data_IF_843903915731
#
_entry.id   IF_843903915731
#
_cell.length_a   1.000
_cell.length_b   1.000
_cell.length_c   1.000
_cell.angle_alpha   90.00
_cell.angle_beta   90.00
_cell.angle_gamma   90.00
#
_symmetry.space_group_name_H-M   'P 1'
#
loop_
_entity.id
_entity.type
_entity.pdbx_description
1 polymer ?
#
# COMPACT_ATOMS: atom_id res chain seq x y z
N UNK A 1 -24.93 7.67 -4.42
CA UNK A 1 -23.78 8.11 -5.31
C UNK A 1 -23.35 9.80 -5.16
N UNK A 2 -22.33 10.23 -3.93
CA UNK A 2 -21.69 11.27 -4.06
C UNK A 2 -20.67 10.83 -3.17
N UNK A 3 -18.87 10.85 -4.06
CA UNK A 3 -17.66 10.40 -4.06
C UNK A 3 -17.04 10.13 -4.88
N UNK A 4 -17.09 11.06 -5.46
CA UNK A 4 -16.01 10.78 -7.04
C UNK A 4 -15.31 12.07 -7.16
N UNK A 5 -15.34 12.83 -6.60
CA UNK A 5 -14.63 14.74 -6.63
C UNK A 5 -13.45 14.58 -5.62
N UNK A 6 -13.22 13.56 -4.83
CA UNK A 6 -12.46 13.63 -3.66
C UNK A 6 -10.79 13.45 -3.82
N UNK A 7 -10.51 11.92 -4.30
CA UNK A 7 -9.12 12.26 -5.03
C UNK A 7 -8.41 13.15 -5.59
N UNK A 8 -8.87 13.74 -6.89
CA UNK A 8 -8.47 14.74 -7.66
C UNK A 8 -8.53 16.19 -6.99
N UNK A 9 -8.75 16.38 -5.54
CA UNK A 9 -9.34 17.72 -4.85
C UNK A 9 -7.70 17.55 -3.90
N UNK A 10 -7.36 15.98 -3.43
CA UNK A 10 -6.17 15.97 -2.73
C UNK A 10 -5.11 15.96 -3.67
N UNK A 11 -4.97 15.58 -4.85
CA UNK A 11 -3.44 16.01 -5.64
C UNK A 11 -3.90 17.29 -6.02
N UNK A 12 -4.46 18.02 -6.12
CA UNK A 12 -4.15 19.42 -6.34
C UNK A 12 -3.62 20.40 -6.44
N UNK A 13 -2.63 19.56 -5.41
CA UNK A 13 -1.61 20.85 -4.66
C UNK A 13 -0.34 20.12 -5.03
N UNK A 14 -0.04 18.98 -5.58
CA UNK A 14 1.13 18.47 -6.14
C UNK A 14 1.84 19.16 -7.46
N UNK A 15 2.95 19.38 -7.00
CA UNK A 15 3.52 20.05 -8.27
C UNK A 15 4.26 19.31 -9.33
N UNK A 16 4.18 19.69 -10.64
CA UNK A 16 4.64 18.74 -12.07
C UNK A 16 5.84 17.60 -11.22
N UNK A 17 7.09 18.23 -10.39
CA UNK A 17 7.86 17.33 -9.79
C UNK A 17 7.49 16.46 -9.32
N UNK A 18 6.23 16.73 -8.19
CA UNK A 18 5.93 15.44 -7.08
C UNK A 18 5.19 14.64 -8.09
N UNK A 19 4.19 14.75 -9.05
CA UNK A 19 3.64 14.40 -9.95
C UNK A 19 4.85 13.35 -10.68
N UNK A 20 5.67 13.53 -11.34
CA UNK A 20 6.59 12.74 -11.78
C UNK A 20 7.41 11.83 -10.69
N UNK A 21 7.83 11.73 -9.13
CA UNK A 21 7.95 11.33 -8.63
C UNK A 21 6.75 10.11 -7.97
N UNK A 22 5.59 10.78 -7.98
CA UNK A 22 4.57 9.61 -7.93
C UNK A 22 4.43 8.59 -9.30
N UNK A 23 4.41 8.66 -10.41
CA UNK A 23 4.52 8.55 -11.41
C UNK A 23 5.64 7.60 -11.51
N UNK A 24 6.76 7.67 -11.36
CA UNK A 24 8.02 6.71 -11.24
C UNK A 24 7.46 5.83 -9.70
N UNK A 25 7.07 6.17 -8.27
CA UNK A 25 6.98 5.36 -7.51
C UNK A 25 5.74 4.34 -8.22
N UNK A 26 5.03 4.58 -8.81
CA UNK A 26 4.05 3.85 -9.53
C UNK A 26 4.64 2.75 -10.15
N UNK A 27 5.27 3.04 -11.12
CA UNK A 27 5.91 2.15 -11.76
C UNK A 27 7.23 1.24 -10.97
N UNK A 28 7.79 1.62 -9.83
CA UNK A 28 8.34 1.15 -9.14
C UNK A 28 7.67 -0.43 -8.44
N UNK A 29 6.86 0.50 -7.61
CA UNK A 29 5.79 -0.25 -6.97
C UNK A 29 5.10 -1.69 -7.78
N UNK A 30 4.71 -1.57 -9.08
CA UNK A 30 3.96 -2.28 -9.99
C UNK A 30 5.33 -3.42 -10.06
N UNK A 31 6.45 -2.57 -10.73
CA UNK A 31 7.73 -3.80 -10.69
C UNK A 31 7.93 -4.86 -9.62
N UNK A 32 8.08 -4.24 -8.23
CA UNK A 32 8.46 -4.45 -7.05
C UNK A 32 7.49 -5.55 -6.90
N UNK A 33 5.91 -5.69 -7.04
CA UNK A 33 4.89 -6.77 -7.67
C UNK A 33 5.30 -7.83 -7.62
N UNK A 34 5.51 -7.66 -9.02
CA UNK A 34 5.51 -9.10 -10.26
C UNK A 34 7.17 -9.43 -10.23
N UNK A 35 7.93 -8.49 -8.90
CA UNK A 35 9.29 -9.85 -8.73
C UNK A 35 8.90 -11.11 -7.79
N UNK A 36 8.19 -10.68 -7.00
CA UNK A 36 7.74 -12.26 -6.22
C UNK A 36 7.55 -13.15 -7.30
N UNK A 37 6.47 -13.30 -7.70
CA UNK A 37 5.96 -14.54 -8.91
C UNK A 37 7.17 -14.60 -10.12
N UNK A 38 7.90 -14.15 -10.02
CA UNK A 38 8.75 -13.81 -11.19
C UNK A 38 10.10 -15.22 -10.15
N UNK A 39 10.67 -14.88 -9.58
CA UNK A 39 11.51 -15.62 -8.29
C UNK A 39 10.69 -17.09 -8.21
N UNK A 40 9.56 -17.22 -7.62
CA UNK A 40 8.82 -18.30 -7.88
C UNK A 40 8.77 -19.30 -9.18
N UNK A 41 8.87 -18.61 -10.10
CA UNK A 41 8.55 -19.03 -11.84
C UNK A 41 9.91 -19.34 -11.95
N UNK A 42 11.04 -19.02 -11.86
CA UNK A 42 12.92 -19.09 -11.93
C UNK A 42 12.69 -20.73 -10.84
N UNK A 43 12.23 -20.31 -9.80
CA UNK A 43 12.80 -20.99 -8.76
C UNK A 43 12.16 -22.59 -9.15
N UNK A 44 10.53 -22.51 -9.72
CA UNK A 44 9.87 -23.71 -10.41
C UNK A 44 10.37 -24.26 -11.22
N UNK A 45 11.69 -23.65 -12.14
CA UNK A 45 12.38 -24.15 -13.22
C UNK A 45 13.54 -25.25 -12.90
N UNK A 46 14.07 -24.18 -11.52
CA UNK A 46 15.57 -24.82 -11.00
C UNK A 46 14.37 -25.91 -10.64
N UNK A 47 13.99 -26.34 -9.84
CA UNK A 47 13.09 -27.52 -9.29
C UNK A 47 12.76 -28.47 -10.28
N UNK A 48 12.34 -28.05 -11.24
CA UNK A 48 12.11 -28.87 -12.07
C UNK A 48 12.99 -29.17 -12.94
N UNK A 49 13.80 -28.86 -13.25
CA UNK A 49 15.68 -29.38 -13.49
C UNK A 49 16.44 -30.25 -12.69
N UNK A 50 16.52 -29.90 -11.38
CA UNK A 50 16.54 -30.90 -10.34
C UNK A 50 16.07 -32.20 -10.63
N UNK A 51 14.53 -32.42 -11.16
CA UNK A 51 13.95 -33.56 -11.11
C UNK A 51 14.30 -34.46 -12.25
N UNK A 52 14.57 -33.75 -13.44
CA UNK A 52 14.46 -34.17 -14.85
C UNK A 52 15.74 -34.76 -15.60
N UNK A 53 16.91 -34.92 -15.10
CA UNK A 53 18.31 -35.24 -15.70
C UNK A 53 18.97 -35.55 -14.62
N UNK A 54 19.98 -36.76 -14.13
CA UNK A 54 20.87 -37.09 -13.39
C UNK A 54 22.41 -36.97 -14.32
N UNK A 55 22.37 -36.61 -15.54
CA UNK A 55 23.61 -35.89 -16.49
C UNK A 55 24.38 -34.82 -15.55
N UNK A 56 25.48 -35.55 -14.94
CA UNK A 56 25.84 -34.37 -14.15
C UNK A 56 26.38 -33.07 -14.77
N UNK A 57 26.86 -32.90 -16.61
CA UNK A 57 27.83 -32.28 -16.98
C UNK A 57 26.16 -30.67 -17.37
N UNK A 58 24.89 -31.80 -18.37
CA UNK A 58 24.11 -31.17 -18.70
C UNK A 58 23.29 -30.28 -17.39
N UNK A 59 22.83 -30.45 -16.13
CA UNK A 59 22.30 -30.58 -15.25
C UNK A 59 23.37 -29.69 -14.42
N UNK A 60 24.40 -29.30 -13.91
CA UNK A 60 25.32 -28.32 -13.33
C UNK A 60 25.00 -26.91 -14.54
N UNK A 61 25.51 -27.35 -15.52
CA UNK A 61 24.73 -26.36 -16.47
C UNK A 61 23.56 -25.53 -16.70
N UNK A 62 22.71 -26.06 -16.39
CA UNK A 62 21.38 -25.29 -16.05
C UNK A 62 20.85 -24.79 -15.00
N UNK A 63 21.20 -25.53 -13.98
CA UNK A 63 21.50 -25.17 -12.43
C UNK A 63 22.41 -23.82 -12.96
N UNK A 64 23.84 -23.87 -13.00
CA UNK A 64 24.48 -22.81 -12.75
C UNK A 64 24.06 -21.32 -13.83
N UNK A 65 23.15 -21.46 -14.70
CA UNK A 65 22.22 -20.65 -15.52
C UNK A 65 21.03 -20.35 -14.84
N UNK A 66 20.07 -20.89 -14.19
CA UNK A 66 18.96 -20.47 -13.73
C UNK A 66 19.38 -19.53 -12.63
N UNK A 67 20.27 -20.04 -11.36
CA UNK A 67 21.39 -19.42 -10.51
C UNK A 67 21.92 -18.01 -10.37
N UNK A 68 22.20 -17.88 -11.66
CA UNK A 68 22.77 -16.56 -12.43
C UNK A 68 21.87 -15.52 -12.83
N UNK A 69 20.52 -16.07 -13.36
CA UNK A 69 19.52 -15.44 -13.51
C UNK A 69 18.74 -14.79 -12.14
N UNK A 70 18.54 -15.36 -10.91
CA UNK A 70 18.06 -15.46 -9.67
C UNK A 70 19.21 -14.18 -9.35
N UNK A 71 20.57 -14.23 -9.39
CA UNK A 71 21.37 -13.40 -8.98
C UNK A 71 21.12 -11.75 -9.53
N UNK A 72 20.66 -11.89 -10.83
CA UNK A 72 20.17 -10.88 -11.71
C UNK A 72 19.19 -10.35 -11.39
N UNK A 73 17.98 -10.94 -11.12
CA UNK A 73 16.87 -10.54 -10.38
C UNK A 73 16.63 -9.75 -8.94
N UNK A 74 17.56 -10.64 -8.06
CA UNK A 74 17.73 -9.88 -7.17
C UNK A 74 18.71 -8.65 -6.93
N UNK A 75 19.61 -8.53 -7.64
CA UNK A 75 20.40 -6.93 -8.01
C UNK A 75 19.53 -6.02 -8.58
N UNK A 76 18.55 -6.81 -9.43
CA UNK A 76 17.33 -5.30 -10.16
C UNK A 76 16.27 -5.14 -8.75
N UNK A 77 15.50 -6.18 -7.89
CA UNK A 77 14.84 -6.06 -7.50
C UNK A 77 15.43 -4.88 -6.11
N UNK A 78 16.40 -5.16 -6.20
CA UNK A 78 17.13 -4.15 -5.03
C UNK A 78 17.03 -2.74 -5.09
N UNK A 79 17.09 -2.48 -6.65
CA UNK A 79 16.97 -1.60 -7.16
C UNK A 79 15.67 -0.55 -7.07
N UNK A 80 15.31 -1.87 -7.70
CA UNK A 80 13.35 -1.05 -7.69
C UNK A 80 13.30 -0.68 -6.57
N UNK A 81 13.52 -1.87 -5.28
CA UNK A 81 12.78 -1.63 -4.16
C UNK A 81 13.26 0.00 -3.84
N UNK A 82 14.72 0.27 -3.83
CA UNK A 82 15.47 1.84 -3.45
C UNK A 82 14.70 2.41 -4.06
N UNK A 83 14.19 2.96 -5.61
CA UNK A 83 14.21 3.65 -6.37
C UNK A 83 12.12 3.87 -5.63
N UNK A 84 11.53 2.93 -5.57
CA UNK A 84 10.20 2.98 -5.27
C UNK A 84 10.16 3.38 -3.86
N UNK A 85 11.30 3.29 -2.62
CA UNK A 85 11.00 3.63 -1.17
C UNK A 85 11.06 4.83 -1.23
N UNK A 86 12.62 5.53 -2.01
CA UNK A 86 12.92 6.92 -2.02
C UNK A 86 11.93 7.47 -2.90
N UNK A 87 11.25 7.46 -3.87
CA UNK A 87 9.98 8.40 -4.32
C UNK A 87 9.05 8.35 -3.11
N UNK A 88 8.41 7.43 -3.07
CA UNK A 88 6.90 7.14 -2.13
C UNK A 88 7.56 8.68 -0.65
N UNK A 89 8.61 7.78 -0.07
CA UNK A 89 8.88 8.70 0.92
C UNK A 89 9.27 9.84 0.98
N UNK A 90 10.05 10.26 -0.31
CA UNK A 90 10.10 11.64 -0.49
C UNK A 90 8.75 12.13 -0.92
N UNK A 91 7.91 11.90 -1.39
CA UNK A 91 6.71 12.69 -2.18
C UNK A 91 5.86 13.03 -1.03
N UNK A 92 6.16 11.88 0.01
CA UNK A 92 5.15 11.94 1.33
C UNK A 92 5.44 13.24 2.19
N UNK A 93 6.50 12.86 2.59
CA UNK A 93 7.36 14.64 2.96
C UNK A 93 7.03 15.90 2.28
N UNK A 94 6.99 15.48 1.08
CA UNK A 94 6.79 17.14 0.48
C UNK A 94 5.46 17.35 0.56
N UNK A 95 4.68 16.47 0.55
CA UNK A 95 2.96 16.96 0.87
C UNK A 95 3.13 17.38 2.24
N UNK A 96 3.24 16.40 2.96
CA UNK A 96 2.94 16.80 4.07
C UNK A 96 3.46 17.91 4.75
N UNK A 97 4.38 18.08 4.59
CA UNK A 97 5.23 19.67 4.42
C UNK A 97 4.47 21.14 4.30
N UNK A 98 4.10 20.78 2.51
CA UNK A 98 3.01 21.77 2.28
C UNK A 98 1.66 21.89 3.04
N UNK A 99 1.02 21.20 3.23
CA UNK A 99 0.27 20.82 4.09
C UNK A 99 0.04 22.11 5.38
N UNK A 100 1.20 21.52 6.03
CA UNK A 100 1.82 22.50 7.21
C UNK A 100 1.63 23.30 7.46
N UNK A 101 2.79 24.26 6.32
CA UNK A 101 3.12 24.82 5.63
C UNK A 101 2.10 26.37 5.11
N UNK A 102 0.85 25.86 4.10
CA UNK A 102 -0.15 26.48 3.73
C UNK A 102 -1.32 27.03 5.17
N UNK A 103 -1.34 25.35 6.03
CA UNK A 103 -2.10 25.33 7.10
C UNK A 103 -1.89 26.62 8.47
N UNK A 104 -0.36 27.10 8.37
CA UNK A 104 0.36 27.94 9.62
C UNK A 104 0.16 29.17 8.85
N UNK A 105 0.32 29.41 7.38
CA UNK A 105 -0.17 30.59 6.56
C UNK A 105 -1.13 31.01 6.40
N UNK A 106 -2.19 30.25 6.65
CA UNK A 106 -3.98 30.46 6.28
C UNK A 106 -4.13 31.01 8.29
N UNK A 107 -3.71 30.62 8.82
CA UNK A 107 -4.01 30.86 10.57
C UNK A 107 -3.14 32.12 10.63
N UNK A 108 -1.58 32.04 10.57
CA UNK A 108 -1.43 33.53 10.44
C UNK A 108 -2.08 34.78 9.70
N UNK A 109 -2.70 34.82 9.04
CA UNK A 109 -3.73 35.83 7.97
C UNK A 109 -4.99 35.86 8.49
N UNK A 110 -5.51 35.46 9.66
CA UNK A 110 -6.87 35.05 10.26
C UNK A 110 -6.97 36.48 11.18
N UNK A 111 -7.81 36.79 11.06
CA UNK A 111 -7.97 38.49 12.04
C UNK A 111 -8.07 37.94 13.78
N UNK A 112 -7.17 38.84 14.77
CA UNK A 112 -7.56 38.84 16.03
C UNK A 112 -9.19 38.07 16.89
N UNK A 113 -10.12 38.53 16.28
CA UNK A 113 -11.74 38.24 16.41
C UNK A 113 -11.68 36.78 16.19
N UNK A 114 -11.06 36.22 15.48
CA UNK A 114 -11.18 35.10 15.07
C UNK A 114 -10.70 34.42 16.52
N UNK A 115 -9.52 33.94 16.56
CA UNK A 115 -8.78 33.32 17.96
C UNK A 115 -9.51 33.91 19.25
N UNK A 116 -10.27 35.57 20.01
CA UNK A 116 -11.15 35.46 20.68
C UNK A 116 -11.96 34.53 20.48
N UNK A 117 -12.80 34.36 19.71
CA UNK A 117 -14.44 33.32 19.63
C UNK A 117 -13.80 32.16 20.09
N UNK A 118 -12.35 31.75 19.23
CA UNK A 118 -12.06 30.48 19.62
C UNK A 118 -10.58 29.89 20.02
N UNK A 119 -10.60 30.50 21.38
CA UNK A 119 -8.87 30.66 21.58
C UNK A 119 -8.37 29.17 22.40
N UNK A 120 -9.63 28.62 23.03
CA UNK A 120 -9.34 26.94 23.42
C UNK A 120 -9.56 26.07 21.92
N UNK A 121 -10.14 26.32 20.92
CA UNK A 121 -9.74 25.53 19.98
C UNK A 121 -8.86 25.66 18.36
N UNK A 122 -8.44 26.51 18.92
CA UNK A 122 -7.16 27.19 17.61
C UNK A 122 -6.08 26.34 17.99
N UNK A 123 -5.22 26.15 19.65
CA UNK A 123 -4.57 25.15 19.24
C UNK A 123 -4.57 23.78 19.12
N UNK A 124 -5.98 23.56 19.51
CA UNK A 124 -6.46 22.02 18.67
C UNK A 124 -6.72 21.92 17.65
N UNK A 125 -7.35 22.85 16.93
CA UNK A 125 -7.20 22.80 15.49
C UNK A 125 -5.80 22.64 14.45
N UNK A 126 -4.67 23.44 15.08
CA UNK A 126 -3.03 23.29 14.75
C UNK A 126 -2.70 22.29 15.12
N UNK A 127 -3.02 21.84 15.92
CA UNK A 127 -2.72 20.35 16.72
C UNK A 127 -3.08 19.05 15.89
N UNK A 128 -4.75 19.02 15.86
CA UNK A 128 -5.59 18.35 14.79
C UNK A 128 -4.91 18.35 13.25
N UNK A 129 -4.39 19.61 12.55
CA UNK A 129 -4.07 19.59 11.40
C UNK A 129 -2.74 19.18 11.19
N UNK A 130 -2.10 19.39 12.25
CA UNK A 130 -0.62 18.53 12.60
C UNK A 130 -0.68 17.20 12.49
N UNK A 131 -1.23 16.58 13.31
CA UNK A 131 -2.34 15.06 13.57
C UNK A 131 -2.53 14.45 11.96
N UNK A 132 -3.23 15.31 11.32
CA UNK A 132 -4.12 14.93 10.04
C UNK A 132 -2.87 14.72 9.23
N UNK A 133 -1.56 15.83 9.17
CA UNK A 133 -0.71 15.89 8.20
C UNK A 133 -0.27 14.96 7.99
N UNK A 134 0.64 14.19 9.61
CA UNK A 134 0.96 12.87 9.66
C UNK A 134 0.56 11.64 9.45
N UNK A 135 -0.77 11.56 9.29
CA UNK A 135 -1.80 10.66 9.03
C UNK A 135 -1.99 10.36 7.39
N UNK A 136 -1.61 11.61 6.90
CA UNK A 136 -1.76 11.46 5.15
C UNK A 136 -0.09 11.02 4.92
N UNK A 137 0.34 11.42 5.53
CA UNK A 137 1.98 11.58 5.35
C UNK A 137 2.33 9.67 5.14
N UNK A 138 2.09 9.42 6.76
CA UNK A 138 1.78 7.61 6.11
C UNK A 138 1.33 6.93 5.31
N UNK A 139 -0.34 7.01 5.51
CA UNK A 139 -0.56 6.65 4.00
C UNK A 139 -0.08 7.12 2.42
N UNK A 140 0.78 8.22 2.13
CA UNK A 140 1.13 8.69 1.40
C UNK A 140 2.24 7.71 1.16
N UNK A 141 3.11 7.18 1.86
CA UNK A 141 4.40 7.09 2.01
C UNK A 141 4.83 5.55 2.35
N UNK A 142 3.60 4.91 3.22
CA UNK A 142 3.43 3.34 3.20
C UNK A 142 2.66 2.47 2.25
N UNK A 143 1.24 3.56 3.24
CA UNK A 143 0.01 2.39 3.23
C UNK A 143 -0.45 2.36 1.86
N UNK A 144 0.11 2.89 0.57
CA UNK A 144 0.08 3.17 -0.71
C UNK A 144 0.25 2.84 -1.63
N UNK A 145 2.32 2.43 -1.70
CA UNK A 145 2.58 1.67 -1.88
C UNK A 145 2.81 0.53 -1.98
N UNK A 146 2.60 0.13 -0.31
CA UNK A 146 2.18 -1.49 -0.04
C UNK A 146 0.93 -1.76 -0.87
N UNK A 147 -0.10 -1.14 -1.00
CA UNK A 147 -1.41 -1.45 -1.37
C UNK A 147 -1.13 -1.80 -2.80
N UNK A 148 -0.46 -1.03 -3.59
CA UNK A 148 -0.30 -1.12 -5.05
C UNK A 148 0.85 -2.49 -5.09
N UNK A 149 1.76 -2.35 -4.48
CA UNK A 149 2.43 -3.85 -4.55
C UNK A 149 1.59 -5.21 -4.47
N UNK A 150 0.95 -4.98 -3.55
CA UNK A 150 0.24 -6.25 -3.28
C UNK A 150 -0.65 -6.18 -4.26
N UNK A 151 -1.43 -5.81 -5.25
CA UNK A 151 -2.24 -6.04 -5.61
C UNK A 151 -1.68 -6.51 -6.94
N UNK A 152 -0.39 -5.60 -7.51
CA UNK A 152 0.28 -5.69 -8.54
C UNK A 152 1.00 -7.56 -8.11
N UNK A 153 1.38 -7.75 -7.25
CA UNK A 153 1.99 -9.47 -6.84
C UNK A 153 0.86 -10.36 -6.78
N UNK A 154 -0.55 -9.65 -6.44
CA UNK A 154 -1.62 -10.59 -6.49
C UNK A 154 -1.91 -10.86 -8.31
N UNK A 155 -1.83 -9.76 -9.04
CA UNK A 155 -2.48 -10.22 -10.76
C UNK A 155 -1.24 -11.25 -10.98
N UNK A 156 0.27 -10.97 -10.57
CA UNK A 156 1.23 -11.14 -11.33
C UNK A 156 1.57 -12.80 -10.94
N UNK A 157 0.91 -13.22 -9.64
CA UNK A 157 0.98 -14.44 -9.25
C UNK A 157 -0.22 -15.33 -9.89
N UNK A 158 -1.20 -14.64 -10.01
CA UNK A 158 -2.48 -14.75 -10.94
C UNK A 158 -1.67 -15.46 -12.21
N UNK A 159 -1.22 -14.71 -13.13
CA UNK A 159 -0.79 -14.74 -14.56
C UNK A 159 0.53 -16.09 -14.75
N UNK A 160 1.47 -15.58 -13.56
CA UNK A 160 2.34 -16.58 -13.50
C UNK A 160 1.67 -17.96 -13.39
N UNK A 161 0.99 -18.58 -12.41
CA UNK A 161 0.37 -19.49 -12.02
C UNK A 161 -0.75 -20.17 -13.05
N UNK A 162 -1.26 -19.09 -14.01
CA UNK A 162 -1.63 -19.83 -14.97
C UNK A 162 -0.91 -20.20 -16.58
N UNK A 163 0.17 -19.53 -16.27
CA UNK A 163 1.23 -19.80 -17.00
C UNK A 163 1.86 -21.46 -17.56
N UNK A 164 2.01 -21.44 -15.92
CA UNK A 164 3.12 -22.91 -15.59
C UNK A 164 1.70 -24.11 -15.48
N UNK A 165 0.94 -23.96 -14.99
CA UNK A 165 -0.05 -25.12 -14.19
C UNK A 165 -1.98 -24.69 -14.55
N UNK A 166 -2.26 -24.22 -15.77
CA UNK A 166 -3.54 -23.87 -15.88
C UNK A 166 -4.24 -24.87 -15.26
N UNK A 167 -4.14 -25.99 -15.91
CA UNK A 167 -5.30 -27.52 -15.43
C UNK A 167 -4.88 -27.73 -13.76
N UNK A 168 -3.69 -26.86 -13.38
CA UNK A 168 -4.06 -27.38 -11.26
C UNK A 168 -4.73 -26.00 -11.24
N UNK A 169 -4.70 -25.08 -11.74
CA UNK A 169 -5.01 -23.81 -10.85
C UNK A 169 -7.08 -23.47 -11.19
N UNK A 170 -7.14 -24.09 -12.52
CA UNK A 170 -8.54 -24.56 -12.53
C UNK A 170 -9.07 -25.50 -11.99
N UNK A 171 -8.62 -26.27 -11.26
CA UNK A 171 -8.96 -27.55 -10.38
C UNK A 171 -8.90 -26.85 -8.83
N UNK A 172 -7.86 -26.17 -8.67
CA UNK A 172 -7.91 -25.06 -7.41
C UNK A 172 -8.76 -24.06 -7.31
N UNK A 173 -9.33 -23.28 -8.81
CA UNK A 173 -10.09 -22.37 -8.08
C UNK A 173 -11.60 -21.99 -7.04
N UNK A 174 -12.08 -23.39 -6.99
CA UNK A 174 -13.07 -23.99 -5.80
C UNK A 174 -12.87 -23.83 -4.64
N UNK A 175 -11.42 -24.24 -4.23
CA UNK A 175 -10.89 -24.12 -3.35
C UNK A 175 -10.44 -22.58 -2.87
N UNK A 176 -10.30 -21.85 -3.38
CA UNK A 176 -9.73 -20.46 -3.29
C UNK A 176 -10.99 -19.75 -2.83
N UNK A 177 -12.14 -20.26 -3.56
CA UNK A 177 -13.49 -19.35 -3.37
C UNK A 177 -14.30 -20.12 -1.96
N UNK A 178 -14.16 -21.31 -1.84
CA UNK A 178 -14.53 -21.85 -0.47
C UNK A 178 -13.72 -21.11 0.81
N UNK A 179 -12.49 -20.99 0.57
CA UNK A 179 -11.14 -20.40 1.39
C UNK A 179 -11.97 -18.59 1.78
N UNK A 180 -12.13 -17.76 0.26
CA UNK A 180 -12.43 -16.38 0.44
C UNK A 180 -13.89 -16.34 1.04
N UNK A 181 -15.09 -17.14 1.16
CA UNK A 181 -15.83 -16.72 1.27
C UNK A 181 -16.12 -16.64 3.13
N UNK A 182 -15.68 -17.62 3.95
CA UNK A 182 -15.50 -17.13 5.08
C UNK A 182 -14.72 -16.25 5.95
N UNK A 183 -13.85 -15.94 5.21
CA UNK A 183 -12.85 -14.74 5.19
C UNK A 183 -13.51 -13.47 5.09
N UNK A 184 -14.68 -13.43 4.28
CA UNK A 184 -15.32 -12.19 4.25
C UNK A 184 -16.34 -12.17 5.23
N UNK A 185 -17.07 -13.34 5.28
CA UNK A 185 -17.76 -12.92 6.58
C UNK A 185 -17.18 -13.19 7.90
N UNK A 186 -16.32 -13.74 8.29
CA UNK A 186 -15.48 -12.89 9.41
C UNK A 186 -15.23 -11.57 9.72
N UNK A 187 -14.79 -10.94 8.57
CA UNK A 187 -14.30 -9.57 8.19
C UNK A 187 -15.72 -9.09 8.34
N UNK A 188 -16.83 -8.93 7.95
CA UNK A 188 -18.01 -8.64 8.36
C UNK A 188 -18.21 -8.64 9.04
N UNK A 189 -18.41 -9.63 10.25
CA UNK A 189 -19.06 -9.66 11.26
C UNK A 189 -18.01 -8.92 12.35
N UNK A 190 -16.78 -9.33 12.62
CA UNK A 190 -15.64 -8.39 13.12
C UNK A 190 -15.37 -6.87 13.22
N UNK A 191 -15.80 -6.32 11.70
CA UNK A 191 -16.74 -4.70 11.24
C UNK A 191 -18.10 -4.54 11.86
N UNK A 192 -18.69 -5.40 12.05
CA UNK A 192 -20.23 -5.28 12.76
C UNK A 192 -20.39 -4.93 14.17
N UNK A 193 -19.45 -5.79 14.49
CA UNK A 193 -19.16 -6.01 15.86
C UNK A 193 -18.29 -4.80 16.34
N UNK A 194 -17.17 -4.52 16.13
CA UNK A 194 -16.84 -3.07 16.34
C UNK A 194 -17.59 -1.84 16.22
N UNK A 195 -18.26 -2.07 15.22
CA UNK A 195 -19.40 -0.53 15.00
C UNK A 195 -19.77 -0.44 16.56
N UNK A 196 -20.50 -1.35 16.61
CA UNK A 196 -22.02 -1.72 17.80
C UNK A 196 -21.31 -1.52 19.04
N UNK A 197 -19.51 -1.95 19.15
CA UNK A 197 -18.92 -1.54 20.22
C UNK A 197 -18.58 0.10 20.53
N UNK A 198 -17.98 0.53 19.28
CA UNK A 198 -18.24 2.00 19.03
C UNK A 198 -19.36 2.63 19.15
N UNK A 199 -20.77 2.06 18.79
CA UNK A 199 -22.23 2.86 19.18
C UNK A 199 -22.08 2.66 20.57
N UNK A 200 -22.34 1.90 21.24
CA UNK A 200 -22.54 1.64 22.79
C UNK A 200 -21.58 2.49 23.84
N UNK A 201 -20.07 2.55 23.19
CA UNK A 201 -19.25 2.94 24.14
C UNK A 201 -19.58 4.71 24.03
N UNK A 202 -19.97 4.81 22.68
CA UNK A 202 -20.45 6.42 22.86
C UNK A 202 -21.82 6.82 23.33
N UNK A 203 -22.48 6.39 23.39
CA UNK A 203 -23.56 6.25 24.67
C UNK A 203 -23.77 6.31 25.78
N UNK A 204 -22.91 5.46 26.10
CA UNK A 204 -22.39 5.66 27.49
C UNK A 204 -21.43 6.48 28.04
N UNK A 205 -20.34 7.03 26.88
CA UNK A 205 -19.97 8.15 26.92
C UNK A 205 -20.49 9.53 27.19
N UNK A 206 -21.91 9.75 26.25
CA UNK A 206 -22.23 10.51 26.48
C UNK A 206 -23.33 11.06 27.81
N UNK A 207 -23.65 9.97 28.62
CA UNK A 207 -24.39 9.59 29.82
C UNK A 207 -23.32 10.35 30.89
N UNK A 208 -22.03 9.74 30.90
CA UNK A 208 -21.12 10.31 31.84
C UNK A 208 -20.81 11.84 31.58
N UNK A 209 -21.14 12.30 29.80
CA UNK A 209 -20.16 13.59 29.90
C UNK A 209 -21.35 14.15 30.60
N UNK A 210 -23.04 14.14 30.22
CA UNK A 210 -24.48 14.77 31.28
C UNK A 210 -24.23 14.54 32.45
N UNK A 211 -23.48 13.81 33.25
CA UNK A 211 -23.67 13.49 34.61
C UNK A 211 -22.19 14.49 35.52
N UNK A 212 -20.91 14.63 34.56
CA UNK A 212 -20.49 15.98 34.92
C UNK A 212 -20.94 17.00 34.93
#
# INVERSE_FOLDING_TARGET
MKSCRSIRSIFMHADGVDWMLVGLGLIGAVCDGFITPTVFFITGLLLNDLGGSFSDRTFMTAISKNTVALLYVASASWVICFIEGYCWTRTGERQAARMRQRYLKAVLRQDVGYFDLHVTSTSDVITSVSSDSLVIQDVLSEKLPNFLMNASAFVGSYVVAFIMMWRLIIVGFPFIVLLVIPGLMYGRALISISRKIHEEYNEAGSIAEQAI
#
